data_IF_888047137144
#
_entry.id   IF_888047137144
#
_cell.length_a   1.000
_cell.length_b   1.000
_cell.length_c   1.000
_cell.angle_alpha   90.00
_cell.angle_beta   90.00
_cell.angle_gamma   90.00
#
_symmetry.space_group_name_H-M   'P 1'
#
loop_
_entity.id
_entity.type
_entity.pdbx_description
1 polymer ?
#
# COMPACT_ATOMS: atom_id res chain seq x y z
N UNK A 1 29.36 1.72 -0.93
CA UNK A 1 28.33 0.37 -0.39
C UNK A 1 26.60 1.18 -0.01
N UNK A 2 26.13 0.69 -1.03
CA UNK A 2 24.32 0.69 -0.01
C UNK A 2 23.85 -0.04 0.94
N UNK A 3 23.60 0.41 2.05
CA UNK A 3 23.29 0.25 3.53
C UNK A 3 21.99 -0.73 3.43
N UNK A 4 21.18 0.09 2.75
CA UNK A 4 19.63 -0.24 3.33
C UNK A 4 18.38 0.49 2.39
N UNK A 5 17.31 -0.33 2.18
CA UNK A 5 16.26 0.49 2.00
C UNK A 5 15.51 0.86 3.08
N UNK A 6 15.21 1.94 2.63
CA UNK A 6 14.78 3.22 3.93
C UNK A 6 12.83 3.75 3.39
N UNK A 7 13.04 3.48 2.02
CA UNK A 7 11.90 3.87 1.44
C UNK A 7 10.89 3.00 0.63
N UNK A 8 10.11 2.38 0.15
CA UNK A 8 9.52 2.19 -0.78
C UNK A 8 8.00 2.60 -1.29
N UNK A 9 7.82 2.89 -2.88
CA UNK A 9 6.89 3.34 -3.28
C UNK A 9 5.29 2.39 -3.11
N UNK A 10 4.16 3.01 -3.34
CA UNK A 10 3.19 2.69 -3.85
C UNK A 10 2.65 3.56 -4.34
N UNK A 11 1.99 3.52 -6.01
CA UNK A 11 1.27 4.35 -7.06
C UNK A 11 -0.14 4.45 -6.40
N UNK A 12 -0.53 5.47 -6.09
CA UNK A 12 -1.89 5.91 -5.94
C UNK A 12 -2.71 6.46 -6.74
N UNK A 13 -4.00 6.20 -6.78
CA UNK A 13 -4.89 7.14 -7.80
C UNK A 13 -5.26 8.25 -7.05
N UNK A 14 -5.37 8.53 -5.36
CA UNK A 14 -5.98 9.21 -5.24
C UNK A 14 -4.97 9.46 -3.30
N UNK A 15 -4.08 10.31 -3.13
CA UNK A 15 -3.80 10.58 -2.14
C UNK A 15 -4.20 10.48 -0.80
N UNK A 16 -5.82 11.06 -0.47
CA UNK A 16 -6.14 11.30 0.55
C UNK A 16 -7.08 10.10 1.00
N UNK A 17 -7.63 9.45 -0.04
CA UNK A 17 -8.38 7.81 0.05
C UNK A 17 -7.49 7.11 0.48
N UNK A 18 -6.02 6.90 -0.48
CA UNK A 18 -4.73 6.07 -0.17
C UNK A 18 -4.71 6.18 1.34
N UNK A 19 -4.43 7.36 1.63
CA UNK A 19 -3.91 7.90 3.21
C UNK A 19 -5.05 7.21 4.60
N UNK A 20 -6.21 7.56 3.83
CA UNK A 20 -8.09 6.75 4.86
C UNK A 20 -7.53 5.25 4.70
N UNK A 21 -7.18 4.66 4.23
CA UNK A 21 -7.02 3.12 3.64
C UNK A 21 -5.56 2.74 4.70
N UNK A 22 -4.70 3.21 4.30
CA UNK A 22 -2.94 2.56 5.19
C UNK A 22 -3.31 3.38 6.65
N UNK A 23 -3.36 4.19 6.92
CA UNK A 23 -3.78 4.90 8.16
C UNK A 23 -5.09 4.15 8.66
N UNK A 24 -6.46 4.45 8.89
CA UNK A 24 -7.63 4.29 9.16
C UNK A 24 -8.38 2.74 9.56
N UNK A 25 -7.41 2.14 7.79
CA UNK A 25 -7.93 0.87 7.81
C UNK A 25 -6.75 -0.17 8.15
N UNK A 26 -6.20 -0.01 7.65
CA UNK A 26 -4.09 -0.80 8.29
C UNK A 26 -4.12 -0.20 9.29
N UNK A 27 -3.99 0.42 10.14
CA UNK A 27 -3.50 1.31 11.10
C UNK A 27 -1.70 1.29 11.12
N UNK A 28 -1.76 2.23 9.82
CA UNK A 28 -0.15 2.40 9.48
C UNK A 28 -0.11 4.22 10.59
N UNK A 29 0.90 4.09 10.92
CA UNK A 29 1.33 5.89 11.50
C UNK A 29 1.82 6.68 10.18
N UNK A 30 1.31 7.88 10.16
CA UNK A 30 1.82 9.14 9.35
C UNK A 30 3.19 9.45 9.90
N UNK A 31 4.20 9.61 9.04
CA UNK A 31 5.37 9.93 9.31
C UNK A 31 6.01 10.91 8.83
N UNK A 32 5.48 11.74 7.30
CA UNK A 32 5.78 12.74 6.51
C UNK A 32 4.16 12.95 5.82
N UNK A 33 3.79 14.28 6.23
CA UNK A 33 2.62 14.61 5.16
C UNK A 33 2.92 16.17 4.88
N UNK A 34 3.93 16.26 3.52
CA UNK A 34 3.74 17.65 3.67
C UNK A 34 3.86 17.99 1.58
N UNK A 35 3.20 19.46 1.63
CA UNK A 35 3.05 19.49 0.24
C UNK A 35 3.75 21.05 0.08
N UNK A 36 4.73 20.79 -0.89
CA UNK A 36 5.23 21.87 -1.57
C UNK A 36 4.52 22.68 -1.95
N UNK A 37 4.85 24.23 -1.64
CA UNK A 37 3.99 25.21 -2.24
C UNK A 37 3.99 26.05 -3.91
N UNK A 38 5.40 25.75 -4.60
CA UNK A 38 6.02 26.18 -5.79
C UNK A 38 5.10 24.97 -6.78
N UNK A 39 5.40 23.76 -6.46
CA UNK A 39 5.35 22.23 -6.84
C UNK A 39 3.62 21.59 -7.55
N UNK A 40 3.29 22.40 -5.81
CA UNK A 40 2.17 20.96 -5.38
C UNK A 40 2.24 19.85 -4.91
N UNK A 41 3.49 19.46 -5.02
CA UNK A 41 3.81 18.13 -4.97
C UNK A 41 3.78 17.82 -3.42
N UNK A 42 2.93 16.13 -3.07
CA UNK A 42 2.61 15.93 -1.72
C UNK A 42 3.67 14.61 -1.25
N UNK A 43 4.39 15.16 -0.51
CA UNK A 43 5.78 14.06 -0.08
C UNK A 43 4.78 13.47 1.41
N UNK A 44 4.00 12.54 1.26
CA UNK A 44 3.39 11.71 2.10
C UNK A 44 3.81 9.99 2.44
N UNK A 45 4.65 10.02 3.30
CA UNK A 45 4.56 8.55 3.51
C UNK A 45 4.39 8.06 5.08
N UNK A 46 3.83 6.89 5.02
CA UNK A 46 3.61 6.07 6.63
C UNK A 46 4.37 4.71 6.76
N UNK A 47 4.43 4.50 7.90
CA UNK A 47 5.13 3.04 8.60
C UNK A 47 4.17 2.49 8.92
N UNK A 48 4.28 0.84 9.01
CA UNK A 48 3.54 0.16 10.16
C UNK A 48 4.09 -0.01 11.40
N UNK A 49 2.91 0.17 12.16
CA UNK A 49 3.69 0.05 13.63
C UNK A 49 4.30 -0.86 13.93
N UNK A 50 4.88 -1.95 13.29
CA UNK A 50 5.45 -2.50 13.89
C UNK A 50 7.15 -2.87 12.98
N UNK A 51 7.33 -1.37 12.11
CA UNK A 51 8.35 -1.36 11.26
C UNK A 51 8.35 0.17 10.89
N UNK A 52 8.91 0.84 11.61
CA UNK A 52 9.05 1.82 12.22
C UNK A 52 10.22 3.04 10.96
N UNK A 53 10.77 1.87 10.96
CA UNK A 53 12.16 2.30 10.40
C UNK A 53 12.18 2.02 8.37
N UNK A 54 10.99 1.35 8.42
CA UNK A 54 10.39 1.73 6.79
C UNK A 54 9.39 2.31 6.60
N UNK A 55 9.47 3.42 5.93
CA UNK A 55 8.51 4.64 5.23
C UNK A 55 8.14 4.23 3.91
N UNK A 56 6.93 4.13 3.99
CA UNK A 56 6.40 3.38 2.79
C UNK A 56 5.34 5.09 1.82
N UNK A 57 5.75 5.04 0.76
CA UNK A 57 5.45 6.80 0.17
C UNK A 57 4.39 6.45 -0.60
N UNK A 58 2.99 6.76 -0.50
CA UNK A 58 2.18 6.87 -1.19
C UNK A 58 1.94 8.08 -2.12
N UNK A 59 1.96 7.32 -3.57
CA UNK A 59 2.78 8.91 -4.59
C UNK A 59 1.39 8.76 -5.67
N UNK A 60 1.21 9.47 -5.59
CA UNK A 60 -0.13 10.49 -6.54
C UNK A 60 0.40 9.88 -7.67
N UNK A 61 -0.10 9.18 -9.37
CA UNK A 61 -0.07 9.22 -9.57
C UNK A 61 -0.78 10.64 -10.62
N UNK A 62 0.52 11.34 -11.08
CA UNK A 62 0.03 12.47 -11.81
C UNK A 62 1.31 13.04 -12.45
N UNK A 63 1.55 14.31 -13.59
CA UNK A 63 2.29 14.38 -14.33
C UNK A 63 3.27 14.94 -13.65
N UNK A 64 4.81 14.55 -14.19
CA UNK A 64 6.04 15.11 -13.69
C UNK A 64 6.96 14.75 -14.36
N UNK A 65 8.35 14.98 -13.96
CA UNK A 65 9.78 15.17 -15.13
C UNK A 65 9.47 13.29 -15.57
N UNK A 66 8.79 12.65 -14.43
CA UNK A 66 9.24 11.07 -14.87
C UNK A 66 7.87 10.60 -15.55
N UNK A 67 6.93 11.25 -15.73
CA UNK A 67 5.68 11.09 -16.04
C UNK A 67 4.94 11.90 -17.06
N UNK A 68 4.82 11.40 -17.86
CA UNK A 68 3.91 12.64 -19.47
C UNK A 68 2.76 12.09 -18.85
N UNK A 69 1.82 12.93 -19.82
CA UNK A 69 0.30 12.63 -19.93
C UNK A 69 -0.40 11.70 -20.23
N UNK A 70 0.44 10.69 -21.12
CA UNK A 70 -0.04 9.20 -21.25
C UNK A 70 0.75 8.31 -20.20
N UNK A 71 1.78 8.28 -19.85
CA UNK A 71 1.98 7.53 -19.15
C UNK A 71 1.34 7.56 -17.85
N UNK A 72 0.92 8.99 -17.52
CA UNK A 72 -0.41 9.15 -16.28
C UNK A 72 -1.12 8.92 -16.89
N UNK A 73 -2.14 8.43 -17.65
CA UNK A 73 -3.57 7.57 -18.26
C UNK A 73 -3.11 5.86 -18.58
N UNK A 74 -2.05 5.47 -18.46
CA UNK A 74 -1.37 4.26 -19.05
C UNK A 74 -1.44 3.48 -17.28
N UNK A 75 -0.98 4.51 -16.48
CA UNK A 75 -0.39 3.84 -15.10
C UNK A 75 -1.44 3.86 -14.29
N UNK A 76 -2.45 5.14 -14.44
CA UNK A 76 -3.75 5.07 -13.94
C UNK A 76 -4.84 3.67 -14.09
N UNK A 77 -4.48 3.43 -15.48
CA UNK A 77 -5.50 2.14 -15.92
C UNK A 77 -4.71 0.96 -15.46
N UNK A 78 -3.16 0.43 -15.19
CA UNK A 78 -2.62 -0.03 -14.60
C UNK A 78 -3.35 -0.39 -13.45
N UNK A 79 -2.91 0.85 -12.39
CA UNK A 79 -2.92 0.33 -10.91
C UNK A 79 -4.36 -0.06 -10.67
N UNK A 80 -5.53 0.63 -11.37
CA UNK A 80 -6.91 0.40 -11.13
C UNK A 80 -7.15 -1.11 -11.45
N UNK A 81 -6.68 -1.23 -12.33
CA UNK A 81 -6.47 -2.91 -13.12
C UNK A 81 -6.27 -4.20 -12.01
N UNK A 82 -5.59 -3.90 -11.33
CA UNK A 82 -4.39 -4.45 -10.69
C UNK A 82 -3.10 -5.05 -10.87
N UNK A 83 -2.78 -4.57 -11.94
CA UNK A 83 -0.97 -4.77 -12.48
C UNK A 83 -0.03 -4.78 -11.36
N UNK A 84 -0.48 -4.04 -10.43
CA UNK A 84 0.48 -4.24 -9.79
C UNK A 84 1.01 -4.97 -8.03
N UNK A 85 1.67 -5.88 -7.50
CA UNK A 85 1.98 -6.22 -6.28
C UNK A 85 2.52 -5.57 -5.80
N UNK A 86 2.52 -4.98 -4.31
CA UNK A 86 3.39 -4.02 -3.92
C UNK A 86 4.01 -4.85 -2.43
N UNK A 87 3.87 -6.19 -2.57
CA UNK A 87 4.37 -6.74 -1.39
C UNK A 87 3.99 -7.33 -0.43
N UNK A 88 4.96 -7.97 0.50
CA UNK A 88 3.89 -8.48 1.79
C UNK A 88 4.07 -7.86 3.15
N UNK A 89 2.96 -8.02 3.32
CA UNK A 89 2.34 -7.66 4.70
C UNK A 89 2.39 -8.56 5.88
N UNK A 90 2.99 -8.92 6.86
CA UNK A 90 2.72 -9.68 7.96
C UNK A 90 2.03 -9.57 8.86
N UNK A 91 1.50 -10.24 9.53
CA UNK A 91 0.21 -10.32 10.89
C UNK A 91 0.35 -11.41 11.52
N UNK A 92 0.06 -10.91 12.59
CA UNK A 92 0.02 -12.46 14.08
C UNK A 92 -1.14 -12.96 14.50
N UNK A 93 -2.63 -12.42 13.63
CA UNK A 93 -3.62 -12.91 13.40
C UNK A 93 -4.63 -12.97 12.30
N UNK A 94 -4.31 -13.61 10.79
CA UNK A 94 -5.10 -13.44 9.76
C UNK A 94 -6.41 -13.39 9.78
N UNK A 95 -6.39 -14.59 10.60
CA UNK A 95 -8.23 -14.96 10.58
C UNK A 95 -8.91 -13.45 10.99
N UNK A 96 -7.76 -12.91 12.58
CA UNK A 96 -8.76 -11.75 12.82
C UNK A 96 -8.52 -10.54 11.67
N UNK A 97 -7.67 -10.16 11.11
CA UNK A 97 -7.88 -9.47 10.42
C UNK A 97 -8.68 -9.75 9.02
N UNK A 98 -8.66 -10.95 8.59
CA UNK A 98 -10.08 -11.50 7.36
C UNK A 98 -10.92 -10.35 7.94
N UNK A 99 -11.51 -11.17 9.15
CA UNK A 99 -12.97 -10.55 9.64
C UNK A 99 -13.11 -9.45 9.96
N UNK A 100 -12.10 -8.69 10.69
CA UNK A 100 -12.50 -7.08 10.80
C UNK A 100 -11.80 -6.21 9.52
N UNK A 101 -11.47 -6.69 8.28
CA UNK A 101 -11.08 -5.79 7.40
C UNK A 101 -12.16 -6.06 6.41
N UNK A 102 -12.83 -7.41 6.20
CA UNK A 102 -13.94 -7.51 5.31
C UNK A 102 -14.88 -6.49 5.72
N UNK A 103 -15.14 -6.42 7.19
CA UNK A 103 -16.44 -5.30 7.86
C UNK A 103 -15.96 -4.32 7.15
N UNK A 104 -15.10 -3.79 7.03
CA UNK A 104 -14.76 -2.75 6.62
C UNK A 104 -14.67 -2.66 5.16
N UNK A 105 -15.26 -3.63 4.57
CA UNK A 105 -15.18 -2.94 3.07
C UNK A 105 -14.01 -3.04 2.19
N UNK A 106 -12.60 -3.83 2.81
CA UNK A 106 -11.36 -4.25 2.03
C UNK A 106 -12.13 -5.54 0.69
N UNK A 107 -11.49 -5.30 -0.07
CA UNK A 107 -11.59 -6.33 -0.60
C UNK A 107 -10.51 -6.98 -0.78
N UNK A 108 -10.92 -8.67 -0.65
CA UNK A 108 -9.64 -10.06 -0.32
C UNK A 108 -10.39 -10.51 -2.20
N UNK A 109 -8.76 -10.37 -2.91
CA UNK A 109 -8.94 -11.54 -4.05
C UNK A 109 -9.15 -12.86 -3.55
N UNK A 110 -8.23 -13.06 -2.64
CA UNK A 110 -8.54 -14.72 -2.11
C UNK A 110 -8.53 -14.55 -0.51
N UNK A 111 -9.22 -15.77 -0.19
CA UNK A 111 -9.24 -15.90 1.79
C UNK A 111 -8.05 -16.22 1.78
N UNK A 112 -8.03 -16.06 3.40
CA UNK A 112 -6.73 -16.97 4.14
C UNK A 112 -6.91 -18.59 3.31
N UNK A 113 -5.27 -18.50 3.09
CA UNK A 113 -5.46 -20.18 2.19
C UNK A 113 -3.89 -20.47 3.39
N UNK A 114 -4.03 -21.93 4.13
CA UNK A 114 -2.64 -22.31 3.99
C UNK A 114 -1.56 -22.95 2.76
N UNK A 115 -0.71 -22.67 3.02
CA UNK A 115 0.71 -22.83 2.59
C UNK A 115 1.56 -23.03 3.19
N UNK A 116 2.58 -24.03 2.42
CA UNK A 116 4.13 -24.21 3.33
C UNK A 116 4.58 -23.00 4.07
N UNK A 117 4.28 -21.98 4.08
CA UNK A 117 5.17 -20.95 4.81
C UNK A 117 4.64 -20.31 5.74
N UNK A 118 3.27 -20.58 5.47
CA UNK A 118 2.21 -19.79 6.72
C UNK A 118 0.71 -20.09 5.96
N UNK A 119 -0.38 -18.57 6.72
CA UNK A 119 -1.60 -18.75 5.61
C UNK A 119 -1.35 -17.19 5.42
N UNK A 120 -2.09 -16.94 4.46
CA UNK A 120 -1.78 -15.79 3.27
C UNK A 120 -3.30 -15.60 2.25
N UNK A 121 -3.28 -14.24 2.50
CA UNK A 121 -4.56 -13.92 1.95
C UNK A 121 -4.02 -12.72 0.85
N UNK A 122 -4.91 -12.62 -0.46
CA UNK A 122 -4.54 -11.91 -1.35
C UNK A 122 -5.31 -10.68 -1.15
N UNK A 123 -4.88 -9.03 -0.91
CA UNK A 123 -5.95 -7.81 -0.72
C UNK A 123 -5.49 -7.00 -1.33
N UNK A 124 -6.60 -6.57 -1.79
CA UNK A 124 -6.34 -5.28 -2.57
C UNK A 124 -6.46 -3.90 -1.78
N UNK A 125 -5.50 -2.57 -1.82
CA UNK A 125 -6.13 -1.45 -1.19
C UNK A 125 -6.90 -0.43 -2.33
N UNK A 126 -7.53 0.66 -1.79
CA UNK A 126 -8.50 1.03 -2.56
C UNK A 126 -8.24 1.94 -3.81
N UNK A 127 -6.73 1.57 -4.30
CA UNK A 127 -6.11 2.25 -5.61
C UNK A 127 -6.51 1.46 -6.80
N UNK A 128 -6.46 -0.25 -6.00
CA UNK A 128 -6.58 -1.19 -7.37
C UNK A 128 -5.36 -1.83 -6.93
N UNK A 129 -4.28 -1.75 -6.18
CA UNK A 129 -2.64 -2.42 -5.88
C UNK A 129 -3.37 -3.33 -5.16
N UNK A 130 -2.19 -4.67 -5.24
CA UNK A 130 -2.64 -5.55 -4.46
C UNK A 130 -1.65 -6.16 -3.33
N UNK A 131 -1.81 -6.70 -2.22
CA UNK A 131 -0.71 -7.46 -1.34
C UNK A 131 -1.15 -8.36 -0.95
N UNK A 132 0.04 -9.31 -0.43
CA UNK A 132 -0.11 -10.17 0.14
C UNK A 132 0.28 -9.97 1.62
N UNK A 133 -1.09 -11.21 2.22
CA UNK A 133 -1.02 -10.58 3.77
C UNK A 133 -0.96 -12.04 4.38
N UNK A 134 0.16 -12.46 5.23
CA UNK A 134 0.93 -13.33 5.59
C UNK A 134 0.91 -13.48 6.77
N UNK A 135 0.43 -14.43 7.82
CA UNK A 135 1.06 -15.01 8.63
C UNK A 135 2.24 -16.27 8.96
N UNK A 136 3.26 -16.30 8.94
CA UNK A 136 4.69 -16.85 9.15
C UNK A 136 4.14 -18.30 9.74
N UNK A 137 4.57 -19.23 9.46
CA UNK A 137 4.72 -20.41 10.55
C UNK A 137 5.37 -20.27 10.99
N UNK A 138 5.44 -20.27 12.26
CA UNK A 138 6.02 -20.10 14.03
C UNK A 138 6.69 -21.70 14.83
#
# INVERSE_FOLDING_TARGET
>A
MIQRQSHSTIYVIDQDEALKFYRDILGFEVKTDMTMEVSGFRWLTLSPKGQPDLEVILAQVSSSPMFDADMVEEMKALVSRGAFGIGVFETDDIHGDYGRLSKQGVEFVSPPQEQFYGTEAVVKDNSGNWFSLTQPKR
#
